data_IF_657547201295
#
_entry.id   IF_657547201295
#
_cell.length_a   1.000
_cell.length_b   1.000
_cell.length_c   1.000
_cell.angle_alpha   90.00
_cell.angle_beta   90.00
_cell.angle_gamma   90.00
#
_symmetry.space_group_name_H-M   'P 1'
#
loop_
_entity.id
_entity.type
_entity.pdbx_description
1 polymer ?
#
# COMPACT_ATOMS: atom_id res chain seq x y z
N UNK A 1 5.98 8.84 -15.34
CA UNK A 1 5.06 8.87 -16.37
C UNK A 1 4.29 7.66 -16.30
N UNK A 2 3.31 8.11 -15.97
CA UNK A 2 1.78 6.70 -15.67
C UNK A 2 0.95 6.48 -16.84
N UNK A 3 0.36 5.64 -17.32
CA UNK A 3 -0.37 5.02 -18.01
C UNK A 3 -1.67 4.52 -17.65
N UNK A 4 -2.80 4.44 -18.00
CA UNK A 4 -4.02 3.78 -17.89
C UNK A 4 -4.13 2.90 -19.30
N UNK A 5 -4.68 1.70 -18.71
CA UNK A 5 -5.51 1.16 -19.44
C UNK A 5 -6.55 0.35 -18.86
N UNK A 6 -7.37 -0.05 -20.11
CA UNK A 6 -8.30 -0.80 -20.11
C UNK A 6 -8.44 -2.65 -20.89
N UNK A 7 -8.27 -3.12 -20.14
CA UNK A 7 -8.07 -4.53 -20.75
C UNK A 7 -9.24 -5.55 -21.23
N UNK A 8 -8.83 -5.64 -22.54
CA UNK A 8 -10.87 -6.16 -22.64
C UNK A 8 -10.78 -7.87 -22.11
N UNK A 9 -11.50 -9.05 -21.72
CA UNK A 9 -11.40 -10.32 -21.21
C UNK A 9 -11.38 -11.07 -22.45
N UNK A 10 -10.16 -11.93 -22.18
CA UNK A 10 -10.23 -12.99 -23.06
C UNK A 10 -10.31 -14.53 -23.05
N UNK A 11 -11.21 -15.66 -23.16
CA UNK A 11 -11.22 -16.62 -23.33
C UNK A 11 -9.59 -17.40 -23.03
N UNK A 12 -9.63 -18.54 -21.88
CA UNK A 12 -8.31 -19.12 -21.62
C UNK A 12 -8.87 -20.45 -22.78
N UNK A 13 -7.35 -20.31 -23.71
CA UNK A 13 -6.98 -21.02 -24.82
C UNK A 13 -7.06 -20.31 -25.97
N UNK A 14 -7.42 -19.21 -26.30
CA UNK A 14 -7.53 -18.65 -27.47
C UNK A 14 -6.26 -17.93 -27.93
N UNK A 15 -4.96 -18.79 -27.91
CA UNK A 15 -3.97 -17.85 -28.44
C UNK A 15 -3.45 -16.56 -29.05
N UNK A 16 -4.67 -16.86 -30.39
CA UNK A 16 -4.42 -15.28 -30.89
C UNK A 16 -4.95 -14.23 -30.42
N UNK A 17 -5.24 -14.09 -29.44
CA UNK A 17 -6.30 -12.73 -28.62
C UNK A 17 -4.92 -12.56 -27.59
N UNK A 18 -4.13 -13.07 -27.21
CA UNK A 18 -2.79 -13.23 -26.40
C UNK A 18 -2.14 -11.99 -26.99
N UNK A 19 -1.36 -11.28 -25.73
CA UNK A 19 -0.70 -10.74 -25.90
C UNK A 19 1.12 -11.40 -26.92
N UNK A 20 1.57 -10.81 -27.86
CA UNK A 20 2.39 -11.47 -28.83
C UNK A 20 2.87 -10.22 -29.89
N UNK A 21 3.99 -11.04 -30.74
CA UNK A 21 4.95 -9.68 -31.24
C UNK A 21 3.77 -9.69 -32.83
N UNK A 22 3.00 -10.37 -32.77
CA UNK A 22 1.67 -10.52 -33.98
C UNK A 22 0.66 -9.67 -32.89
N UNK A 23 0.44 -9.15 -32.03
CA UNK A 23 -0.31 -8.93 -31.48
C UNK A 23 -0.06 -7.98 -30.14
N UNK A 24 0.11 -6.89 -30.50
CA UNK A 24 0.90 -5.30 -29.36
C UNK A 24 -0.77 -4.96 -28.93
N UNK A 25 -1.67 -5.16 -29.24
CA UNK A 25 -3.22 -4.13 -28.67
C UNK A 25 -3.29 -4.06 -27.27
N UNK A 26 -3.06 -4.82 -26.15
CA UNK A 26 -2.58 -4.43 -25.13
C UNK A 26 -1.65 -4.06 -24.34
N UNK A 27 -0.35 -4.18 -25.13
CA UNK A 27 0.67 -3.78 -24.72
C UNK A 27 1.19 -2.40 -24.94
N UNK A 28 2.17 -1.84 -23.80
CA UNK A 28 3.13 -0.49 -24.09
C UNK A 28 4.53 -1.11 -24.43
N UNK A 29 5.61 -0.46 -25.44
CA UNK A 29 6.21 -0.64 -25.85
C UNK A 29 7.24 0.70 -25.56
N UNK A 30 8.71 0.00 -25.03
CA UNK A 30 9.43 1.32 -24.72
C UNK A 30 10.72 1.18 -25.17
N UNK A 31 11.62 2.12 -25.75
CA UNK A 31 13.11 2.02 -26.26
C UNK A 31 13.64 1.85 -25.21
N UNK A 32 14.64 0.78 -25.04
CA UNK A 32 15.85 0.17 -23.56
C UNK A 32 16.96 0.27 -24.08
N UNK A 33 18.12 0.59 -23.29
CA UNK A 33 19.39 0.65 -23.78
C UNK A 33 20.07 -0.39 -23.00
N UNK A 34 21.14 -1.01 -23.68
CA UNK A 34 22.08 -2.27 -22.72
C UNK A 34 22.34 -2.29 -21.11
N UNK A 35 22.45 -1.10 -20.71
CA UNK A 35 22.51 -0.16 -19.63
C UNK A 35 21.08 0.24 -18.83
N UNK A 36 20.29 -0.13 -19.43
CA UNK A 36 18.99 0.58 -18.74
C UNK A 36 18.28 -0.72 -17.50
N UNK A 37 18.05 0.32 -16.59
CA UNK A 37 17.33 -0.87 -15.55
C UNK A 37 16.06 -0.44 -15.64
N UNK A 38 14.52 -1.10 -15.67
CA UNK A 38 13.73 -1.02 -15.97
C UNK A 38 13.02 -1.41 -14.46
N UNK A 39 12.51 -0.72 -13.89
CA UNK A 39 11.39 -0.43 -12.89
C UNK A 39 9.76 -0.37 -13.46
N UNK A 40 9.09 -1.03 -13.14
CA UNK A 40 7.45 -1.28 -13.14
C UNK A 40 6.81 -1.16 -12.30
N UNK A 41 5.98 0.15 -11.92
CA UNK A 41 4.93 -0.30 -10.54
C UNK A 41 3.80 -0.07 -11.58
N UNK A 42 3.03 -1.22 -11.33
CA UNK A 42 1.37 -1.57 -12.12
C UNK A 42 0.81 -1.62 -10.86
N UNK A 43 -0.20 -0.94 -10.62
CA UNK A 43 -1.33 -0.86 -9.86
C UNK A 43 -2.90 -1.40 -10.63
N UNK A 44 -3.18 -2.55 -10.10
CA UNK A 44 -4.67 -3.21 -10.67
C UNK A 44 -5.29 -3.17 -9.56
N UNK A 45 -6.83 -3.66 -9.95
CA UNK A 45 -7.61 -3.41 -8.65
C UNK A 45 -8.25 -4.85 -8.33
N UNK A 46 -8.58 -4.91 -7.69
CA UNK A 46 -9.00 -6.19 -6.85
C UNK A 46 -9.10 -7.14 -7.58
N UNK A 47 -8.79 -8.82 -7.09
CA UNK A 47 -9.31 -9.64 -8.05
C UNK A 47 -10.34 -10.17 -8.17
N UNK A 48 -11.05 -10.27 -9.42
CA UNK A 48 -11.99 -10.81 -10.20
C UNK A 48 -12.20 -12.38 -9.84
N UNK A 49 -13.17 -13.07 -9.52
CA UNK A 49 -13.70 -14.28 -9.69
C UNK A 49 -13.47 -14.55 -11.32
N UNK A 50 -12.85 -15.80 -11.19
CA UNK A 50 -12.85 -16.53 -12.83
C UNK A 50 -12.23 -15.80 -13.75
N UNK A 51 -11.51 -14.79 -13.48
CA UNK A 51 -10.50 -13.87 -14.59
C UNK A 51 -9.33 -13.70 -13.24
N UNK A 52 -8.28 -13.66 -14.44
CA UNK A 52 -6.61 -13.19 -14.04
C UNK A 52 -6.12 -12.54 -15.10
N UNK A 53 -5.15 -11.01 -14.26
CA UNK A 53 -4.59 -10.35 -15.20
C UNK A 53 -3.35 -11.14 -15.13
N UNK A 54 -2.89 -11.76 -16.66
CA UNK A 54 -1.26 -11.85 -16.88
C UNK A 54 -0.62 -10.23 -17.20
N UNK A 55 0.38 -10.58 -16.22
CA UNK A 55 1.47 -9.41 -16.83
C UNK A 55 2.30 -10.57 -18.07
N UNK A 56 2.88 -10.47 -19.25
CA UNK A 56 4.21 -10.66 -20.18
C UNK A 56 4.92 -9.30 -20.47
N UNK A 57 5.74 -9.42 -20.40
CA UNK A 57 7.50 -8.76 -20.73
C UNK A 57 8.10 -9.29 -21.75
N UNK A 58 8.25 -8.94 -22.24
CA UNK A 58 8.83 -9.77 -23.61
C UNK A 58 9.92 -8.83 -24.79
N UNK A 59 10.95 -8.69 -25.15
CA UNK A 59 11.59 -8.10 -26.27
C UNK A 59 11.42 -8.28 -27.66
N UNK A 60 11.79 -7.56 -28.83
CA UNK A 60 11.70 -7.17 -29.93
C UNK A 60 11.48 -8.73 -30.67
N UNK A 61 12.57 -10.10 -30.24
CA UNK A 61 12.58 -10.67 -30.57
C UNK A 61 11.87 -12.28 -29.53
N UNK A 62 10.76 -11.89 -29.18
CA UNK A 62 9.80 -12.57 -28.49
C UNK A 62 10.76 -13.37 -26.97
N UNK A 63 11.70 -13.11 -26.42
CA UNK A 63 12.26 -13.69 -25.19
C UNK A 63 11.95 -12.86 -24.41
N UNK A 64 10.90 -13.61 -23.50
CA UNK A 64 10.68 -13.62 -21.80
C UNK A 64 10.98 -12.98 -21.18
N UNK A 65 11.24 -11.84 -20.60
CA UNK A 65 11.59 -10.97 -19.73
C UNK A 65 11.18 -10.82 -18.09
N UNK A 66 9.91 -10.87 -18.24
CA UNK A 66 9.19 -11.37 -17.26
C UNK A 66 8.05 -11.52 -17.50
N UNK A 67 7.44 -12.34 -16.70
CA UNK A 67 6.12 -13.11 -16.45
C UNK A 67 5.65 -13.08 -15.16
N UNK A 68 4.23 -12.84 -15.26
CA UNK A 68 3.70 -13.06 -13.64
C UNK A 68 1.82 -13.35 -14.12
N UNK A 69 1.67 -14.17 -13.14
CA UNK A 69 0.07 -15.19 -13.40
C UNK A 69 -0.85 -14.08 -12.53
N UNK A 70 -1.54 -14.07 -12.49
CA UNK A 70 -3.17 -13.66 -11.98
C UNK A 70 -2.60 -12.21 -11.03
N UNK A 71 -2.39 -11.53 -11.40
CA UNK A 71 -2.09 -10.12 -10.48
C UNK A 71 -3.12 -9.30 -9.90
N UNK A 72 -2.89 -9.05 -8.93
CA UNK A 72 -3.76 -7.98 -8.32
C UNK A 72 -3.10 -6.73 -7.42
N UNK A 73 -3.48 -6.08 -7.43
CA UNK A 73 -3.51 -4.93 -6.38
C UNK A 73 -2.15 -3.91 -6.96
N UNK A 74 -1.36 -3.79 -5.98
CA UNK A 74 0.03 -2.83 -6.45
C UNK A 74 1.21 -4.17 -6.68
N UNK A 75 2.08 -3.89 -7.95
CA UNK A 75 3.35 -4.81 -7.87
C UNK A 75 4.27 -3.68 -8.54
N UNK A 76 5.68 -4.37 -7.79
CA UNK A 76 6.52 -3.34 -8.16
C UNK A 76 7.26 -4.35 -8.69
N UNK A 77 8.03 -4.33 -10.10
CA UNK A 77 9.09 -5.11 -10.83
C UNK A 77 10.02 -4.71 -11.02
N UNK A 78 11.78 -4.86 -11.23
CA UNK A 78 12.45 -4.35 -11.76
C UNK A 78 13.40 -5.71 -12.29
N UNK A 79 14.14 -5.46 -13.45
CA UNK A 79 14.20 -6.19 -14.40
C UNK A 79 15.15 -5.32 -15.33
N UNK A 80 16.12 -6.02 -16.33
CA UNK A 80 17.24 -5.39 -16.85
C UNK A 80 16.62 -6.37 -18.54
N UNK A 81 17.57 -5.44 -19.66
CA UNK A 81 18.17 -6.08 -20.59
C UNK A 81 18.37 -7.58 -20.34
N UNK A 82 18.20 -8.64 -21.30
CA UNK A 82 19.23 -10.09 -21.09
C UNK A 82 20.50 -9.53 -21.70
N UNK A 83 20.99 -8.84 -22.43
CA UNK A 83 21.90 -8.41 -22.89
C UNK A 83 22.82 -7.38 -21.81
N UNK A 84 22.20 -6.91 -20.39
CA UNK A 84 22.61 -6.16 -19.85
C UNK A 84 23.77 -6.81 -18.81
N UNK A 85 25.26 -6.13 -18.29
CA UNK A 85 26.47 -6.53 -18.09
C UNK A 85 25.94 -7.07 -16.54
N UNK A 86 24.61 -6.19 -15.65
CA UNK A 86 24.67 -6.40 -14.41
C UNK A 86 22.91 -7.17 -14.89
N UNK A 87 23.03 -8.62 -14.13
CA UNK A 87 21.32 -9.50 -13.86
C UNK A 87 21.23 -9.43 -12.54
N UNK A 88 20.13 -8.46 -12.24
CA UNK A 88 18.89 -8.82 -11.26
C UNK A 88 18.55 -9.88 -11.09
N UNK A 89 19.13 -10.83 -9.96
CA UNK A 89 18.67 -12.12 -9.33
C UNK A 89 17.42 -11.94 -9.07
N UNK A 90 16.72 -12.99 -9.53
CA UNK A 90 14.75 -12.91 -9.10
C UNK A 90 14.15 -13.96 -8.28
N UNK A 91 14.74 -13.74 -7.08
CA UNK A 91 14.67 -13.94 -6.13
C UNK A 91 12.95 -15.07 -5.39
N UNK A 92 12.14 -14.68 -6.17
CA UNK A 92 11.09 -15.67 -6.77
C UNK A 92 10.84 -16.28 -7.64
N UNK A 93 10.74 -17.97 -7.38
CA UNK A 93 10.26 -18.78 -8.20
C UNK A 93 9.13 -19.25 -8.80
N UNK A 94 7.90 -18.15 -8.43
CA UNK A 94 6.66 -17.89 -9.59
C UNK A 94 7.13 -16.66 -10.39
N UNK A 95 8.04 -16.07 -10.47
CA UNK A 95 8.47 -15.10 -11.60
C UNK A 95 9.66 -15.73 -12.59
N UNK A 96 9.63 -17.19 -12.33
CA UNK A 96 11.13 -17.27 -13.05
C UNK A 96 10.71 -18.46 -14.64
N UNK A 97 10.26 -17.67 -15.06
CA UNK A 97 9.70 -17.90 -16.69
C UNK A 97 10.72 -17.00 -17.18
N UNK A 98 12.34 -17.56 -17.98
CA UNK A 98 12.82 -16.59 -19.03
C UNK A 98 14.07 -17.10 -18.67
N UNK A 99 14.74 -17.35 -17.53
CA UNK A 99 16.19 -18.08 -17.87
C UNK A 99 16.27 -19.46 -18.10
N UNK A 100 15.37 -19.88 -18.29
CA UNK A 100 15.36 -21.64 -18.85
C UNK A 100 15.55 -22.36 -20.35
N UNK A 101 15.37 -20.90 -21.49
CA UNK A 101 15.72 -20.74 -22.75
C UNK A 101 16.37 -20.15 -22.90
N UNK A 102 17.50 -19.71 -22.15
CA UNK A 102 19.06 -19.76 -22.83
C UNK A 102 19.98 -20.23 -23.55
N UNK A 103 19.77 -19.91 -24.53
CA UNK A 103 20.56 -20.45 -25.78
C UNK A 103 21.80 -19.99 -25.64
N UNK A 104 22.60 -20.68 -25.23
CA UNK A 104 24.27 -20.80 -24.99
C UNK A 104 24.40 -19.72 -25.92
N UNK A 105 24.59 -18.04 -25.82
CA UNK A 105 25.14 -16.97 -26.51
C UNK A 105 26.40 -17.61 -26.51
N UNK A 106 26.92 -18.35 -27.73
CA UNK A 106 27.99 -18.60 -28.42
C UNK A 106 28.71 -17.03 -28.86
N UNK A 107 29.69 -16.78 -28.02
CA UNK A 107 30.81 -15.66 -28.35
C UNK A 107 30.65 -15.03 -30.04
N UNK A 108 29.58 -14.50 -30.56
CA UNK A 108 29.77 -14.31 -31.56
C UNK A 108 30.15 -12.62 -31.43
N UNK A 109 31.09 -12.59 -32.48
CA UNK A 109 31.52 -11.13 -32.42
C UNK A 109 30.33 -10.05 -32.47
N UNK A 110 30.77 -8.59 -32.11
CA UNK A 110 29.62 -7.30 -32.18
C UNK A 110 29.13 -7.54 -33.56
N UNK A 111 28.12 -7.69 -33.83
CA UNK A 111 27.40 -6.92 -34.81
C UNK A 111 26.82 -5.98 -34.77
N UNK A 112 26.99 -5.35 -35.42
CA UNK A 112 26.65 -3.31 -35.31
C UNK A 112 25.24 -3.03 -35.91
N UNK A 113 24.06 -4.34 -35.81
CA UNK A 113 22.85 -4.41 -36.20
C UNK A 113 22.19 -4.78 -34.84
N UNK A 114 22.43 -3.94 -33.42
CA UNK A 114 21.45 -4.04 -32.44
C UNK A 114 20.34 -3.08 -32.13
N UNK A 115 19.96 -2.91 -33.80
CA UNK A 115 18.88 -1.78 -33.24
C UNK A 115 17.47 -2.65 -33.22
N UNK A 116 17.46 -3.70 -33.36
CA UNK A 116 16.55 -5.12 -32.84
C UNK A 116 16.37 -5.04 -31.37
N UNK A 117 17.23 -5.32 -30.36
CA UNK A 117 17.47 -5.51 -29.11
C UNK A 117 17.22 -4.81 -27.66
N UNK A 118 16.76 -3.70 -28.26
CA UNK A 118 16.36 -2.23 -27.84
C UNK A 118 14.70 -1.87 -27.91
N UNK A 119 13.87 -2.99 -27.52
CA UNK A 119 12.68 -2.42 -27.80
C UNK A 119 12.00 -3.30 -26.87
N UNK A 120 11.39 -3.29 -25.45
CA UNK A 120 10.42 -4.13 -24.40
C UNK A 120 9.11 -3.39 -25.07
N UNK A 121 8.04 -4.75 -25.01
CA UNK A 121 6.57 -4.99 -24.82
C UNK A 121 6.16 -5.11 -23.30
N UNK A 122 5.59 -4.31 -23.06
CA UNK A 122 4.96 -5.10 -21.62
C UNK A 122 3.18 -4.84 -22.02
N UNK A 123 3.09 -6.17 -21.58
CA UNK A 123 1.80 -6.25 -21.76
C UNK A 123 0.79 -7.23 -21.16
N UNK A 124 -0.25 -7.07 -21.04
CA UNK A 124 -1.49 -7.62 -20.22
C UNK A 124 -1.90 -7.73 -20.51
N UNK A 125 -2.77 -9.25 -20.26
CA UNK A 125 -3.75 -10.66 -20.65
C UNK A 125 -4.69 -10.59 -19.82
N UNK A 126 -6.47 -10.13 -19.88
CA UNK A 126 -7.11 -10.18 -18.90
C UNK A 126 -7.54 -11.86 -18.98
N UNK A 127 -7.59 -13.10 -18.64
CA UNK A 127 -8.18 -14.27 -19.34
C UNK A 127 -8.86 -15.11 -18.43
N UNK A 128 -10.02 -15.25 -18.85
CA UNK A 128 -11.35 -15.42 -18.07
C UNK A 128 -11.26 -17.42 -18.62
N UNK A 129 -11.65 -18.14 -17.41
CA UNK A 129 -12.32 -19.46 -17.45
C UNK A 129 -13.11 -19.87 -17.69
N UNK A 130 -14.15 -19.15 -17.04
CA UNK A 130 -15.68 -19.74 -16.61
C UNK A 130 -16.77 -19.70 -17.80
N UNK A 131 -17.51 -20.54 -18.54
CA UNK A 131 -18.19 -20.57 -19.51
C UNK A 131 -19.52 -20.86 -18.92
N UNK A 132 -20.05 -20.16 -17.42
CA UNK A 132 -21.18 -20.72 -16.65
C UNK A 132 -22.51 -19.49 -17.69
N UNK A 133 -23.14 -19.68 -18.18
CA UNK A 133 -24.69 -18.45 -18.12
C UNK A 133 -24.57 -17.08 -17.28
N UNK A 134 -23.96 -17.59 -15.95
CA UNK A 134 -24.41 -16.62 -14.90
C UNK A 134 -23.09 -15.54 -14.94
N UNK A 135 -22.13 -16.05 -15.48
CA UNK A 135 -20.59 -15.34 -15.26
C UNK A 135 -20.54 -14.05 -16.46
N UNK A 136 -20.57 -12.53 -15.95
CA UNK A 136 -20.25 -11.75 -16.46
C UNK A 136 -18.76 -11.16 -16.67
N UNK A 137 -18.04 -11.38 -17.68
CA UNK A 137 -16.78 -11.21 -18.06
C UNK A 137 -17.02 -9.29 -18.44
N UNK A 138 -15.84 -8.96 -17.60
CA UNK A 138 -15.68 -7.43 -17.22
C UNK A 138 -13.93 -7.15 -17.66
N UNK A 139 -14.01 -6.08 -17.73
CA UNK A 139 -12.54 -5.51 -18.31
C UNK A 139 -11.92 -5.22 -17.13
N UNK A 140 -10.31 -5.15 -17.06
CA UNK A 140 -9.94 -4.70 -16.22
C UNK A 140 -8.77 -3.34 -16.48
N UNK A 141 -9.10 -2.92 -15.65
CA UNK A 141 -8.16 -1.54 -15.55
C UNK A 141 -6.68 -1.43 -15.21
N UNK A 142 -6.16 -1.00 -15.35
CA UNK A 142 -4.33 -1.01 -15.36
C UNK A 142 -3.68 0.26 -15.05
N UNK A 143 -3.10 0.41 -14.48
CA UNK A 143 -2.64 1.91 -14.17
C UNK A 143 -1.05 1.45 -14.40
N UNK A 144 -0.22 1.68 -15.44
CA UNK A 144 1.40 1.17 -15.82
C UNK A 144 2.04 2.75 -15.27
N UNK A 145 3.21 2.99 -14.61
CA UNK A 145 3.99 3.55 -14.38
C UNK A 145 5.44 2.96 -14.18
N UNK A 146 6.38 3.41 -15.51
CA UNK A 146 7.61 3.13 -15.93
C UNK A 146 8.44 3.86 -15.65
N UNK A 147 9.45 3.45 -15.00
CA UNK A 147 11.03 4.33 -14.77
C UNK A 147 12.31 3.73 -15.54
N UNK A 148 12.85 4.21 -16.11
CA UNK A 148 13.93 3.81 -16.94
C UNK A 148 14.98 4.37 -17.02
N UNK A 149 16.05 3.90 -16.11
CA UNK A 149 17.21 4.65 -16.03
C UNK A 149 18.36 3.92 -15.82
N UNK A 150 19.60 4.71 -16.55
CA UNK A 150 21.38 4.07 -16.82
C UNK A 150 21.84 3.97 -15.67
N UNK A 151 22.33 2.60 -15.85
CA UNK A 151 23.20 2.42 -14.29
C UNK A 151 24.32 2.84 -14.42
N UNK A 152 24.71 4.00 -15.47
CA UNK A 152 26.17 4.84 -15.41
C UNK A 152 25.13 5.62 -14.62
N UNK A 153 24.49 6.29 -14.70
CA UNK A 153 22.98 7.71 -13.75
C UNK A 153 23.55 7.23 -12.25
N UNK A 154 22.69 5.53 -12.02
CA UNK A 154 22.75 4.85 -11.10
C UNK A 154 24.06 4.67 -10.01
N UNK A 155 25.02 4.69 -10.93
CA UNK A 155 26.54 4.73 -10.33
C UNK A 155 26.74 6.63 -9.99
N UNK A 156 26.66 6.77 -10.58
CA UNK A 156 27.11 8.39 -10.61
C UNK A 156 26.06 9.33 -9.82
N UNK A 157 25.65 9.01 -8.77
CA UNK A 157 24.57 9.81 -7.50
C UNK A 157 25.84 10.43 -7.24
N UNK A 158 24.96 11.90 -7.48
CA UNK A 158 25.63 13.10 -6.82
C UNK A 158 25.26 12.89 -5.74
N UNK A 159 25.89 12.20 -4.66
CA UNK A 159 25.80 12.30 -3.30
C UNK A 159 25.64 13.93 -2.13
N UNK A 160 26.03 14.98 -3.17
CA UNK A 160 26.30 16.04 -2.49
C UNK A 160 24.78 16.74 -2.85
N UNK A 161 23.86 16.51 -3.84
CA UNK A 161 22.48 17.18 -4.06
C UNK A 161 22.00 16.06 -2.79
N UNK A 162 21.94 15.76 -2.20
CA UNK A 162 21.25 15.38 -1.18
C UNK A 162 21.25 15.21 0.44
N UNK A 163 23.03 16.04 -0.17
CA UNK A 163 23.49 16.70 1.64
C UNK A 163 22.80 17.88 1.95
N UNK A 164 22.13 18.88 1.31
CA UNK A 164 21.09 19.76 1.72
C UNK A 164 20.08 19.34 2.84
N UNK A 165 19.09 18.13 2.42
CA UNK A 165 17.85 17.22 3.41
C UNK A 165 18.32 16.78 4.18
N UNK A 166 20.15 16.54 4.93
CA UNK A 166 20.48 16.02 6.13
C UNK A 166 21.15 17.03 7.16
N UNK A 167 21.69 18.13 6.27
CA UNK A 167 21.86 19.15 6.82
C UNK A 167 21.09 19.64 7.76
N UNK A 168 19.55 20.12 7.35
CA UNK A 168 18.68 20.23 8.24
C UNK A 168 18.31 19.37 9.57
N UNK A 169 18.58 18.09 9.32
CA UNK A 169 18.21 17.25 10.29
C UNK A 169 19.28 16.73 11.39
N UNK A 170 21.13 17.24 10.79
CA UNK A 170 21.63 17.22 12.07
C UNK A 170 21.89 18.21 12.61
N UNK A 171 21.45 19.31 11.97
CA UNK A 171 21.13 21.07 12.50
C UNK A 171 20.52 21.04 13.50
N UNK A 172 19.62 20.47 13.72
CA UNK A 172 18.45 20.21 15.22
C UNK A 172 18.76 20.03 16.74
N UNK A 173 20.21 19.53 16.51
CA UNK A 173 20.92 19.21 17.87
C UNK A 173 22.27 19.89 18.30
N UNK A 174 22.40 21.02 17.02
CA UNK A 174 23.94 21.59 17.57
C UNK A 174 23.70 22.98 17.71
N UNK A 175 22.60 23.03 18.84
CA UNK A 175 22.90 24.89 19.42
C UNK A 175 24.45 24.88 19.82
N UNK A 176 25.15 26.03 19.49
CA UNK A 176 26.32 26.86 19.40
C UNK A 176 27.45 25.96 19.43
N UNK A 177 28.18 26.16 18.20
CA UNK A 177 29.80 26.73 17.64
C UNK A 177 29.40 27.63 16.46
N UNK A 178 29.60 29.01 16.84
CA UNK A 178 30.25 29.67 15.91
C UNK A 178 31.91 29.76 15.08
N UNK A 179 31.88 29.72 13.89
CA UNK A 179 32.81 30.05 13.07
C UNK A 179 33.47 28.58 12.26
N UNK A 180 33.69 29.39 11.25
CA UNK A 180 34.80 29.09 9.96
C UNK A 180 35.39 28.07 9.73
N UNK A 181 34.52 27.62 8.06
CA UNK A 181 35.48 27.42 7.58
C UNK A 181 34.67 26.47 6.26
N UNK A 182 34.31 27.20 5.24
CA UNK A 182 33.72 26.31 3.32
C UNK A 182 34.83 25.38 3.86
N UNK A 183 34.37 24.18 4.34
CA UNK A 183 35.18 22.77 4.13
C UNK A 183 33.94 22.57 2.90
N UNK A 184 34.76 22.12 1.67
CA UNK A 184 34.31 21.11 0.60
C UNK A 184 34.00 19.64 0.88
N UNK A 185 32.96 19.95 2.26
CA UNK A 185 32.73 18.42 2.82
C UNK A 185 31.70 18.01 1.48
N UNK A 186 32.49 16.80 0.66
CA UNK A 186 31.95 16.08 -0.30
C UNK A 186 31.26 14.96 0.52
N UNK A 187 29.59 15.09 0.43
CA UNK A 187 28.82 14.18 1.04
C UNK A 187 29.13 12.60 0.57
N UNK A 188 28.89 11.57 0.84
CA UNK A 188 29.73 10.32 0.02
C UNK A 188 28.34 9.33 0.64
N UNK A 189 28.55 8.20 -0.61
CA UNK A 189 27.21 7.29 0.15
C UNK A 189 27.48 6.21 1.17
N UNK A 190 28.53 7.00 1.93
CA UNK A 190 28.66 6.39 3.22
C UNK A 190 28.00 7.53 4.21
N UNK A 191 28.27 8.13 4.05
CA UNK A 191 27.50 10.01 5.00
C UNK A 191 25.73 9.40 4.22
N UNK A 192 25.33 9.13 3.12
CA UNK A 192 23.96 8.76 3.13
C UNK A 192 23.51 7.76 3.74
N UNK A 193 23.80 6.68 3.64
CA UNK A 193 23.55 5.42 4.29
C UNK A 193 23.54 5.72 6.22
N UNK A 194 24.79 6.12 6.47
CA UNK A 194 24.32 6.35 7.98
C UNK A 194 23.20 7.39 8.13
N UNK A 195 23.09 8.76 7.13
CA UNK A 195 21.87 9.09 7.56
C UNK A 195 20.30 9.00 7.39
N UNK A 196 20.60 8.12 6.22
CA UNK A 196 19.23 7.27 6.30
C UNK A 196 19.01 6.29 7.32
N UNK A 197 20.04 5.34 8.05
CA UNK A 197 20.10 4.75 9.11
C UNK A 197 19.42 5.21 10.29
N UNK A 198 20.29 6.49 10.56
CA UNK A 198 19.61 7.77 11.26
C UNK A 198 18.03 8.00 11.63
N UNK A 199 17.36 7.97 10.13
CA UNK A 199 16.77 8.23 9.95
C UNK A 199 15.26 7.61 10.37
N UNK A 200 15.88 6.09 9.86
CA UNK A 200 15.39 5.12 10.52
C UNK A 200 14.80 4.83 11.54
N UNK A 201 15.92 4.96 12.77
CA UNK A 201 16.10 5.11 13.79
C UNK A 201 15.00 5.98 14.38
N UNK A 202 15.19 7.73 14.01
CA UNK A 202 14.00 8.27 14.31
C UNK A 202 12.84 8.19 13.96
N UNK A 203 12.70 7.15 12.68
CA UNK A 203 11.33 6.92 12.91
C UNK A 203 10.50 5.68 13.14
N UNK A 204 11.55 4.84 13.94
CA UNK A 204 11.32 3.98 14.48
C UNK A 204 10.89 4.44 15.86
N UNK A 205 11.31 5.04 16.68
CA UNK A 205 11.45 5.63 18.06
C UNK A 205 9.66 6.26 17.78
N UNK A 206 9.63 7.07 17.20
CA UNK A 206 8.21 8.21 16.75
C UNK A 206 7.29 6.73 16.72
N UNK A 207 7.44 5.88 16.04
CA UNK A 207 5.96 4.88 15.95
C UNK A 207 6.25 3.91 16.82
N UNK A 208 7.09 3.94 17.87
CA UNK A 208 7.00 3.30 19.37
C UNK A 208 6.15 4.29 20.16
N UNK A 209 6.36 5.71 20.19
CA UNK A 209 5.91 6.63 20.87
C UNK A 209 4.10 6.89 20.80
N UNK A 210 4.19 7.14 19.00
CA UNK A 210 2.67 6.74 18.43
C UNK A 210 1.61 5.51 19.45
N UNK A 211 2.81 4.99 19.40
CA UNK A 211 1.76 3.20 20.01
C UNK A 211 1.41 3.28 21.39
N UNK A 212 2.77 3.86 22.22
CA UNK A 212 2.69 4.00 23.46
C UNK A 212 1.39 4.92 23.78
N UNK A 213 1.32 5.99 23.19
CA UNK A 213 0.10 7.24 22.86
C UNK A 213 -0.97 6.95 22.57
N UNK A 214 -1.21 5.75 21.62
CA UNK A 214 -2.51 4.87 21.49
C UNK A 214 -2.48 4.43 22.59
N UNK A 215 -1.61 3.37 22.99
CA UNK A 215 -2.36 2.55 24.25
C UNK A 215 -2.86 2.95 25.59
N UNK A 216 -2.31 4.21 25.58
CA UNK A 216 -2.40 5.30 26.71
C UNK A 216 -4.12 5.79 26.27
N UNK A 217 -4.83 6.11 25.26
CA UNK A 217 -5.56 6.87 25.12
C UNK A 217 -6.80 5.39 24.92
N UNK A 218 -6.34 4.36 24.35
CA UNK A 218 -7.37 3.16 24.51
C UNK A 218 -7.51 3.12 26.41
N UNK A 219 -6.60 2.75 27.30
CA UNK A 219 -6.84 3.02 28.60
C UNK A 219 -7.85 4.21 28.93
N UNK A 220 -7.20 5.56 28.56
CA UNK A 220 -8.73 6.53 29.11
C UNK A 220 -9.76 6.09 28.60
N UNK A 221 -10.33 6.17 27.18
CA UNK A 221 -11.19 5.52 27.06
C UNK A 221 -11.74 4.50 27.39
N UNK A 222 -11.36 3.12 28.33
CA UNK A 222 -11.95 2.54 29.28
C UNK A 222 -12.20 3.13 30.29
N UNK A 223 -11.24 3.71 31.33
CA UNK A 223 -11.42 4.40 32.28
C UNK A 223 -13.07 5.64 31.95
N UNK A 224 -12.92 5.90 31.02
CA UNK A 224 -14.39 6.90 30.50
C UNK A 224 -15.59 6.27 30.37
N UNK A 225 -15.39 5.24 29.94
CA UNK A 225 -16.42 3.96 30.21
C UNK A 225 -16.81 3.45 31.39
N UNK A 226 -16.18 3.22 31.99
CA UNK A 226 -15.81 2.88 33.29
C UNK A 226 -16.76 3.72 34.36
N UNK A 227 -16.27 4.89 33.78
CA UNK A 227 -16.46 6.23 34.69
C UNK A 227 -17.99 6.68 34.25
N UNK A 228 -18.55 6.23 33.13
CA UNK A 228 -19.46 6.54 32.76
C UNK A 228 -20.93 5.50 33.05
N UNK A 229 -20.46 4.17 33.21
CA UNK A 229 -21.30 3.23 33.43
C UNK A 229 -21.73 3.34 35.10
N UNK A 230 -20.51 3.41 36.16
CA UNK A 230 -20.68 4.13 37.48
C UNK A 230 -21.28 5.20 37.54
N UNK A 231 -21.47 6.33 36.73
CA UNK A 231 -21.98 7.58 36.84
C UNK A 231 -24.30 7.09 36.29
N UNK A 232 -23.99 6.36 35.36
CA UNK A 232 -25.08 5.51 35.38
C UNK A 232 -25.67 4.41 36.31
N UNK A 233 -25.00 3.91 37.14
CA UNK A 233 -25.47 3.17 37.94
C UNK A 233 -26.45 4.18 39.14
N UNK A 234 -25.28 4.49 39.39
CA UNK A 234 -25.51 5.58 40.52
C UNK A 234 -26.70 6.58 40.05
N UNK A 235 -27.14 7.20 39.41
CA UNK A 235 -28.44 7.68 38.68
C UNK A 235 -29.18 6.89 38.65
N UNK A 236 -29.10 5.63 38.44
CA UNK A 236 -30.05 4.64 38.39
C UNK A 236 -30.73 4.34 39.59
N UNK A 237 -29.89 4.13 40.59
CA UNK A 237 -30.02 3.90 42.09
C UNK A 237 -30.70 4.90 42.77
N UNK A 238 -30.10 6.21 42.07
CA UNK A 238 -30.87 7.55 43.35
C UNK A 238 -32.23 7.73 42.28
N UNK A 239 -32.16 7.33 41.30
CA UNK A 239 -33.62 7.51 40.92
C UNK A 239 -35.07 6.56 41.27
N UNK A 240 -34.48 5.12 41.44
CA UNK A 240 -35.51 4.35 41.60
C UNK A 240 -35.44 4.80 43.38
N UNK A 241 -34.62 4.99 44.04
CA UNK A 241 -34.71 5.52 45.77
C UNK A 241 -35.55 6.27 45.99
N UNK A 242 -35.17 7.45 44.89
CA UNK A 242 -36.31 8.57 45.05
C UNK A 242 -37.52 8.09 44.90
N UNK A 243 -37.63 7.45 44.11
CA UNK A 243 -39.33 6.96 43.27
C UNK A 243 -39.66 6.32 44.27
N UNK A 244 -39.12 5.59 45.14
CA UNK A 244 -39.84 4.66 46.50
C UNK A 244 -40.29 5.76 47.24
N UNK A 245 -39.49 7.08 47.77
CA UNK A 245 -39.88 7.69 48.80
C UNK A 245 -41.02 8.37 48.34
N UNK A 246 -40.82 8.46 46.39
CA UNK A 246 -42.64 9.78 46.88
C UNK A 246 -43.60 8.93 46.59
N UNK A 247 -43.51 7.25 46.09
CA UNK A 247 -45.14 6.69 46.00
C UNK A 247 -44.96 6.64 47.64
N UNK A 248 -44.15 5.64 48.57
CA UNK A 248 -44.77 5.98 50.32
C UNK A 248 -45.13 7.38 50.73
N UNK A 249 -44.38 8.45 50.25
CA UNK A 249 -45.34 9.88 50.33
C UNK A 249 -46.77 9.93 50.28
N UNK A 250 -46.84 9.41 49.14
CA UNK A 250 -48.42 9.78 48.40
C UNK A 250 -49.08 8.37 48.89
N UNK A 251 -48.92 7.29 49.27
CA UNK A 251 -49.61 6.04 50.09
C UNK A 251 -50.15 7.03 51.73
N UNK A 252 -48.89 7.27 52.10
CA UNK A 252 -49.52 7.81 53.53
C UNK A 252 -50.34 8.86 53.29
N UNK A 253 -50.27 9.87 52.42
CA UNK A 253 -50.89 11.07 51.66
C UNK A 253 -52.50 10.67 51.87
N UNK A 254 -52.73 9.38 51.13
CA UNK A 254 -54.30 9.02 50.64
C UNK A 254 -54.44 8.67 51.96
N UNK A 255 -53.92 7.45 52.81
CA UNK A 255 -54.26 6.99 53.93
C UNK A 255 -55.10 8.25 54.82
N UNK A 256 -53.77 9.39 55.28
CA UNK A 256 -54.58 10.48 55.98
C UNK A 256 -55.63 10.67 55.28
N UNK A 257 -55.69 11.27 54.29
CA UNK A 257 -57.33 11.89 53.54
C UNK A 257 -58.78 10.92 54.00
N UNK A 258 -58.27 9.69 53.70
CA UNK A 258 -59.11 8.71 54.15
C UNK A 258 -59.40 8.50 55.56
N UNK A 259 -58.42 8.46 55.83
CA UNK A 259 -58.23 8.82 57.74
C UNK A 259 -59.42 9.44 57.90
N UNK A 260 -59.34 11.56 57.27
CA UNK A 260 -60.02 12.50 57.45
C UNK A 260 -61.52 12.58 57.27
N UNK A 261 -61.40 11.91 56.19
CA UNK A 261 -62.86 11.77 55.01
C UNK A 261 -63.59 10.89 56.34
N UNK A 262 -62.88 9.81 56.68
CA UNK A 262 -64.27 8.99 57.75
C UNK A 262 -64.38 9.36 58.73
N UNK A 263 -62.98 9.79 59.74
CA UNK A 263 -63.75 10.97 60.68
C UNK A 263 -64.71 12.33 60.77
N UNK A 264 -64.68 12.88 59.72
CA UNK A 264 -65.12 13.87 59.56
C UNK A 264 -66.71 13.42 58.84
N UNK A 265 -66.72 12.44 58.51
CA UNK A 265 -68.23 12.10 58.12
C UNK A 265 -68.61 11.17 59.30
N UNK A 266 -67.76 10.17 60.09
CA UNK A 266 -68.32 10.05 61.71
C UNK A 266 -69.13 11.17 62.69
N UNK A 267 -68.22 12.24 62.63
CA UNK A 267 -68.66 13.36 63.29
C UNK A 267 -69.83 14.81 62.66
N UNK A 268 -70.05 13.99 61.41
CA UNK A 268 -71.33 14.42 60.45
C UNK A 268 -71.26 16.09 60.50
N UNK A 269 -70.02 16.49 60.56
CA UNK A 269 -69.51 17.89 60.14
C UNK A 269 -69.18 18.11 58.72
N UNK A 270 -69.61 17.07 58.04
CA UNK A 270 -70.27 16.93 56.45
C UNK A 270 -71.00 16.02 56.17
#
# INVERSE_FOLDING_TARGET
MAIGMSIPPVVTGNLKQYSSLANLMNCVSYTTSKDDIIMLNIQSGDKLSSQQLNLRVFDSEDNTLRLMHDMSGEQSVIFTNLNNPIQIPQSDSKNRIGLANRRQVKQYQDDPDVSGKCQIHICFDNVYFDKSWSFQKRPREVHLSVSIRNITTLKQTNYNNYAKHFIRISSGDAENTEDSGETNYEFTENDFNKAVEYLQTLLNEVSEELRSSESTLRTLQSLEVELRNVNESIFESFTRTSLMIIATICVFGLAQLAYIHFFLKRRKLL
#
